data_IF_070375565978
#
_entry.id   IF_070375565978
#
_cell.length_a   1.000
_cell.length_b   1.000
_cell.length_c   1.000
_cell.angle_alpha   90.00
_cell.angle_beta   90.00
_cell.angle_gamma   90.00
#
_symmetry.space_group_name_H-M   'P 1'
#
loop_
_entity.id
_entity.type
_entity.pdbx_description
1 polymer ?
#
# COMPACT_ATOMS: atom_id res chain seq x y z
N UNK A 1 2.90 9.69 -8.17
CA UNK A 1 3.39 9.17 -7.00
C UNK A 1 2.43 8.61 -5.99
N UNK A 2 3.18 7.72 -4.86
CA UNK A 2 1.84 7.75 -3.81
C UNK A 2 2.54 7.47 -2.52
N UNK A 3 2.02 8.36 -1.23
CA UNK A 3 2.84 8.43 -0.36
C UNK A 3 2.36 7.58 0.93
N UNK A 4 2.87 6.45 1.36
CA UNK A 4 2.75 5.38 2.22
C UNK A 4 3.21 5.79 3.83
N UNK A 5 2.50 6.93 4.26
CA UNK A 5 2.84 7.51 5.94
C UNK A 5 4.04 8.67 5.64
N UNK A 6 4.51 8.35 6.75
CA UNK A 6 5.74 9.57 6.54
C UNK A 6 6.87 9.02 5.55
N UNK A 7 7.55 8.04 6.08
CA UNK A 7 8.88 7.62 5.75
C UNK A 7 9.05 7.15 3.95
N UNK A 8 7.85 6.66 3.36
CA UNK A 8 7.60 5.96 2.29
C UNK A 8 7.68 7.00 0.84
N UNK A 9 7.11 6.75 0.09
CA UNK A 9 6.21 7.20 -1.45
C UNK A 9 7.03 6.00 -2.50
N UNK A 10 6.40 5.93 -3.36
CA UNK A 10 6.56 4.78 -4.35
C UNK A 10 6.30 5.63 -5.77
N UNK A 11 6.62 5.44 -6.52
CA UNK A 11 6.79 5.93 -8.17
C UNK A 11 6.48 4.39 -9.25
N UNK A 12 4.99 4.89 -9.88
CA UNK A 12 5.40 4.23 -11.12
C UNK A 12 5.22 4.70 -12.43
N UNK A 13 6.37 4.12 -13.12
CA UNK A 13 6.65 4.70 -14.64
C UNK A 13 6.13 4.02 -15.65
N UNK A 14 6.63 4.64 -16.61
CA UNK A 14 5.83 4.10 -18.05
C UNK A 14 4.81 3.46 -18.35
N UNK A 15 3.62 4.15 -17.55
CA UNK A 15 2.34 3.48 -17.71
C UNK A 15 1.46 3.87 -18.85
N UNK A 16 0.85 3.00 -19.07
CA UNK A 16 -0.21 3.52 -20.42
C UNK A 16 -1.66 3.93 -19.45
N UNK A 17 -1.84 3.46 -18.76
CA UNK A 17 -3.08 4.21 -17.98
C UNK A 17 -3.11 4.32 -17.08
N UNK A 18 -3.62 5.57 -16.08
CA UNK A 18 -3.71 5.63 -14.75
C UNK A 18 -5.06 5.74 -14.20
N UNK A 19 -5.38 5.17 -13.52
CA UNK A 19 -6.58 4.58 -13.03
C UNK A 19 -7.04 5.13 -11.68
N UNK A 20 -6.51 5.84 -10.43
CA UNK A 20 -6.47 6.88 -9.29
C UNK A 20 -6.33 8.60 -9.77
N UNK A 21 -6.96 9.36 -8.96
CA UNK A 21 -6.42 10.42 -9.19
C UNK A 21 -5.78 10.91 -7.97
N UNK A 22 -5.18 12.18 -8.07
CA UNK A 22 -4.78 12.93 -7.19
C UNK A 22 -5.66 13.04 -5.95
N UNK A 23 -5.05 12.71 -4.44
CA UNK A 23 -6.12 12.84 -3.19
C UNK A 23 -6.99 11.71 -3.55
N UNK A 24 -6.36 10.51 -4.29
CA UNK A 24 -7.44 9.22 -4.04
C UNK A 24 -6.47 8.48 -2.56
N UNK A 25 -7.89 8.03 -1.58
CA UNK A 25 -7.21 7.31 -0.83
C UNK A 25 -7.06 5.76 -1.38
N UNK A 26 -6.01 5.08 -1.02
CA UNK A 26 -5.84 3.49 -1.66
C UNK A 26 -5.30 2.46 -0.72
N UNK A 27 -5.70 1.49 -1.12
CA UNK A 27 -5.59 0.73 -0.34
C UNK A 27 -4.24 -0.90 -0.81
N UNK A 28 -3.37 -1.28 -0.02
CA UNK A 28 -2.57 -2.25 -0.75
C UNK A 28 -3.13 -3.32 -1.61
N UNK A 29 -2.70 -3.57 -2.86
CA UNK A 29 -3.25 -4.55 -3.56
C UNK A 29 -4.00 -4.01 -4.46
N UNK A 30 -4.40 -2.20 -4.27
CA UNK A 30 -5.29 -1.96 -5.06
C UNK A 30 -4.51 -1.96 -6.59
N UNK A 31 -5.72 -1.35 -8.02
CA UNK A 31 -5.11 -1.76 -9.00
C UNK A 31 -4.94 -0.15 -9.37
N UNK A 32 -4.06 0.58 -9.36
CA UNK A 32 -4.17 1.31 -9.75
C UNK A 32 -3.30 2.36 -10.83
N UNK A 33 -3.19 1.45 -11.93
CA UNK A 33 -2.25 1.88 -13.03
C UNK A 33 -2.57 0.66 -13.96
N UNK A 34 -2.31 0.87 -15.68
CA UNK A 34 -1.71 -0.03 -15.97
C UNK A 34 -0.29 -0.02 -16.79
N UNK A 35 0.65 -0.73 -16.70
CA UNK A 35 2.01 -0.78 -17.90
C UNK A 35 1.76 -0.24 -18.92
N UNK A 36 3.09 0.13 -19.51
CA UNK A 36 2.87 0.67 -21.04
C UNK A 36 4.69 0.53 -21.36
N UNK A 37 4.49 1.61 -22.34
CA UNK A 37 5.73 1.79 -22.66
C UNK A 37 5.92 3.50 -22.73
N UNK A 38 5.60 4.70 -22.46
CA UNK A 38 5.41 6.01 -21.78
C UNK A 38 6.81 6.49 -21.54
N UNK A 39 7.09 7.64 -22.14
CA UNK A 39 8.35 8.20 -21.72
C UNK A 39 9.49 7.84 -22.68
N UNK A 40 10.54 7.70 -22.05
CA UNK A 40 12.16 7.13 -22.21
C UNK A 40 12.02 5.77 -22.33
N UNK A 41 11.92 4.95 -22.51
CA UNK A 41 11.94 3.36 -22.56
C UNK A 41 12.37 2.72 -23.64
N UNK A 42 12.77 1.24 -23.55
CA UNK A 42 13.06 0.57 -25.01
C UNK A 42 12.61 -0.35 -25.17
N UNK A 43 11.13 -0.67 -24.45
CA UNK A 43 10.26 -1.75 -24.40
C UNK A 43 9.07 -1.54 -23.22
N UNK A 44 7.85 -2.46 -23.53
CA UNK A 44 6.86 -2.32 -22.77
C UNK A 44 7.66 -2.99 -21.13
N UNK A 45 7.21 -1.97 -20.39
CA UNK A 45 7.64 -2.36 -18.93
C UNK A 45 7.54 -1.90 -17.69
N UNK A 46 7.86 -1.95 -16.31
CA UNK A 46 7.03 -1.03 -15.26
C UNK A 46 8.22 -0.56 -14.84
N UNK A 47 8.51 0.84 -14.74
CA UNK A 47 9.63 0.84 -13.85
C UNK A 47 9.12 1.76 -12.40
N UNK A 48 9.13 0.85 -11.26
CA UNK A 48 8.86 1.06 -9.86
C UNK A 48 10.04 1.55 -9.14
N UNK A 49 9.78 2.78 -8.25
CA UNK A 49 10.57 3.06 -7.26
C UNK A 49 10.13 3.31 -5.82
N UNK A 50 10.84 2.36 -5.11
CA UNK A 50 10.48 2.72 -3.65
C UNK A 50 11.62 4.18 -2.75
N UNK A 51 10.97 4.92 -2.36
CA UNK A 51 11.91 6.53 -2.14
C UNK A 51 11.46 6.29 -0.04
N UNK A 52 12.39 6.23 0.55
CA UNK A 52 12.38 6.06 2.13
C UNK A 52 13.44 7.61 2.22
N UNK A 53 12.51 8.79 3.19
CA UNK A 53 12.91 9.63 3.47
C UNK A 53 13.79 10.59 2.63
N UNK A 54 12.94 9.96 1.65
CA UNK A 54 13.60 11.22 0.10
C UNK A 54 14.35 10.23 -0.97
N UNK A 55 15.27 9.61 -0.38
CA UNK A 55 16.51 8.43 -1.57
C UNK A 55 15.73 7.51 -1.66
N UNK A 56 15.46 7.11 -3.15
CA UNK A 56 15.71 5.85 -3.97
C UNK A 56 16.12 4.96 -3.12
N UNK A 57 15.67 3.78 -3.11
CA UNK A 57 16.42 2.54 -2.70
C UNK A 57 15.83 1.00 -2.99
N UNK A 58 16.79 0.25 -2.91
CA UNK A 58 16.47 -0.49 -3.60
C UNK A 58 14.90 -1.15 -2.85
N UNK A 59 14.21 -1.54 -3.51
CA UNK A 59 12.84 -1.95 -3.01
C UNK A 59 12.51 -3.65 -2.63
N UNK A 60 13.76 -4.21 -3.59
CA UNK A 60 13.53 -6.08 -3.18
C UNK A 60 14.08 -5.97 -2.03
N UNK A 61 15.10 -4.54 -1.37
CA UNK A 61 15.97 -5.20 -0.49
C UNK A 61 15.89 -4.45 0.95
N UNK A 62 14.89 -3.52 1.23
CA UNK A 62 14.32 -2.96 2.29
C UNK A 62 13.22 -3.77 3.06
N UNK A 63 13.50 -3.56 4.26
CA UNK A 63 12.38 -4.46 5.13
C UNK A 63 11.42 -3.45 5.53
N UNK A 64 10.14 -3.67 4.70
CA UNK A 64 9.11 -3.12 5.09
C UNK A 64 7.90 -3.45 6.04
N UNK A 65 7.18 -2.99 6.57
CA UNK A 65 6.33 -3.08 7.68
C UNK A 65 5.30 -3.80 7.12
N UNK A 66 5.61 -5.26 6.97
CA UNK A 66 4.88 -6.54 7.09
C UNK A 66 3.98 -6.40 8.15
N UNK A 67 2.67 -6.63 7.58
CA UNK A 67 1.89 -7.17 8.79
C UNK A 67 2.24 -8.42 8.99
N UNK A 68 2.51 -8.96 10.08
CA UNK A 68 2.59 -10.75 10.25
C UNK A 68 0.45 -11.35 10.60
N UNK A 69 1.13 -12.03 9.33
CA UNK A 69 -0.62 -12.57 9.69
C UNK A 69 -0.75 -13.65 11.02
N UNK A 70 -1.61 -13.20 11.59
CA UNK A 70 -2.15 -13.56 12.69
C UNK A 70 -2.94 -15.33 12.61
N UNK A 71 -2.52 -16.23 13.17
CA UNK A 71 -2.71 -17.71 12.68
C UNK A 71 -3.20 -18.22 13.92
N UNK A 72 -4.32 -18.97 13.84
CA UNK A 72 -5.08 -20.14 14.99
C UNK A 72 -5.79 -19.44 16.04
N UNK A 73 -5.03 -19.63 17.42
CA UNK A 73 -5.03 -19.12 18.79
C UNK A 73 -5.65 -17.77 18.84
N UNK A 74 -4.51 -17.10 18.42
CA UNK A 74 -3.27 -16.01 18.44
C UNK A 74 -4.62 -15.07 17.60
N UNK A 75 -5.31 -15.20 16.57
CA UNK A 75 -6.28 -14.87 15.54
C UNK A 75 -8.11 -14.57 16.04
N UNK A 76 -8.03 -16.24 16.56
CA UNK A 76 -9.23 -16.02 17.36
C UNK A 76 -9.66 -14.97 18.22
N UNK A 77 -8.40 -15.67 19.03
CA UNK A 77 -8.70 -14.20 20.94
C UNK A 77 -8.53 -12.95 19.84
N UNK A 78 -7.73 -12.51 19.23
CA UNK A 78 -7.81 -10.66 18.17
C UNK A 78 -9.11 -10.66 17.90
N UNK A 79 -9.73 -11.78 16.66
CA UNK A 79 -11.01 -11.32 16.57
C UNK A 79 -12.12 -11.21 17.94
N UNK A 80 -12.07 -12.07 18.45
CA UNK A 80 -12.98 -11.81 19.96
C UNK A 80 -12.96 -10.52 20.54
N UNK A 81 -11.50 -10.19 20.79
CA UNK A 81 -11.40 -8.96 21.36
C UNK A 81 -11.93 -7.19 20.54
N UNK A 82 -11.29 -7.74 19.38
CA UNK A 82 -11.76 -6.81 18.51
C UNK A 82 -13.30 -6.06 18.01
N UNK A 83 -13.92 -7.49 18.18
CA UNK A 83 -15.51 -7.56 18.08
C UNK A 83 -15.94 -7.10 19.23
N UNK A 84 -15.95 -7.53 20.28
CA UNK A 84 -16.55 -7.00 21.52
C UNK A 84 -15.89 -5.32 21.62
N UNK A 85 -14.71 -5.06 21.37
CA UNK A 85 -14.72 -3.32 21.33
C UNK A 85 -15.33 -2.62 20.30
N UNK A 86 -15.40 -3.04 19.05
CA UNK A 86 -16.28 -2.45 18.32
C UNK A 86 -17.92 -2.17 18.67
N UNK A 87 -18.53 -3.72 19.11
CA UNK A 87 -19.72 -3.22 19.90
C UNK A 87 -19.72 -2.27 21.09
N UNK A 88 -18.71 -1.80 21.35
CA UNK A 88 -18.95 -0.61 22.35
C UNK A 88 -19.38 0.51 21.62
N UNK A 89 -17.56 0.55 21.17
CA UNK A 89 -17.45 1.88 20.38
C UNK A 89 -18.71 2.36 20.03
N UNK A 90 -19.53 1.43 19.24
CA UNK A 90 -20.90 1.39 18.63
C UNK A 90 -22.20 2.04 19.46
N UNK A 91 -21.90 1.70 20.41
CA UNK A 91 -23.29 1.85 21.53
C UNK A 91 -22.60 3.30 22.38
N UNK A 92 -21.69 3.93 22.22
CA UNK A 92 -21.46 5.32 22.89
C UNK A 92 -21.25 6.26 22.02
N UNK A 93 -21.30 5.58 20.23
CA UNK A 93 -21.93 7.05 19.41
C UNK A 93 -23.10 7.03 18.62
N UNK A 94 -23.88 6.66 19.44
CA UNK A 94 -25.47 6.98 19.78
C UNK A 94 -25.84 7.52 21.14
#
# INVERSE_FOLDING_TARGET
MIKHGREFTTRYLHLSKRLVKVGDRIKMGQRIALSGNTGRSTGPHLHYELIKNGHPVNAMKVPLPQSDPLYGSKANKFRKEAKAEYKKLASAAG
#
